data_IF_559702383636
#
_entry.id   IF_559702383636
#
_cell.length_a   1.000
_cell.length_b   1.000
_cell.length_c   1.000
_cell.angle_alpha   90.00
_cell.angle_beta   90.00
_cell.angle_gamma   90.00
#
_symmetry.space_group_name_H-M   'P 1'
#
loop_
_entity.id
_entity.type
_entity.pdbx_description
1 polymer ?
#
# COMPACT_ATOMS: atom_id res chain seq x y z
N UNK A 1 -8.14 -6.05 -3.25
CA UNK A 1 -8.90 -5.36 -2.90
C UNK A 1 -7.62 -4.38 -2.47
N UNK A 2 -7.60 -2.91 -2.56
CA UNK A 2 -6.82 -2.12 -2.31
C UNK A 2 -6.35 -1.39 -0.94
N UNK A 3 -4.92 -1.69 -1.06
CA UNK A 3 -5.09 -0.76 0.31
C UNK A 3 -5.52 0.28 0.83
N UNK A 4 -5.47 1.25 0.24
CA UNK A 4 -6.34 2.79 -0.53
C UNK A 4 -8.04 2.41 0.30
N UNK A 5 -8.54 1.81 -0.43
CA UNK A 5 -9.81 1.23 0.18
C UNK A 5 -10.16 1.19 1.13
N UNK A 6 -9.08 0.11 2.29
CA UNK A 6 -8.89 -0.52 3.25
C UNK A 6 -9.26 0.92 4.07
N UNK A 7 -8.15 1.68 3.82
CA UNK A 7 -7.71 2.92 4.77
C UNK A 7 -9.36 3.96 4.50
N UNK A 8 -9.97 3.87 3.82
CA UNK A 8 -10.56 4.54 3.81
C UNK A 8 -11.95 4.13 4.63
N UNK A 9 -12.01 3.07 4.58
CA UNK A 9 -12.89 2.12 5.54
C UNK A 9 -13.19 2.29 7.02
N UNK A 10 -11.66 2.43 7.10
CA UNK A 10 -11.12 2.98 8.33
C UNK A 10 -11.13 3.90 9.03
N UNK A 11 -10.98 4.94 8.47
CA UNK A 11 -10.99 6.69 8.25
C UNK A 11 -12.79 6.64 8.72
N UNK A 12 -13.49 6.27 7.68
CA UNK A 12 -15.30 6.20 8.00
C UNK A 12 -15.30 5.32 8.78
N UNK A 13 -15.16 4.23 9.83
CA UNK A 13 -15.17 4.18 10.92
C UNK A 13 -15.06 4.33 12.35
N UNK A 14 -13.47 5.53 12.19
CA UNK A 14 -13.35 6.02 13.59
C UNK A 14 -14.18 7.29 13.69
N UNK A 15 -14.73 8.40 12.21
CA UNK A 15 -15.52 9.12 12.23
C UNK A 15 -17.00 8.80 12.50
N UNK A 16 -17.19 6.99 12.21
CA UNK A 16 -18.32 7.36 13.23
C UNK A 16 -18.37 6.60 14.82
N UNK A 17 -17.25 6.41 14.92
CA UNK A 17 -17.22 6.31 16.40
C UNK A 17 -17.08 7.85 17.29
N UNK A 18 -17.22 8.37 16.34
CA UNK A 18 -16.21 10.14 17.05
C UNK A 18 -17.95 10.71 17.09
N UNK A 19 -18.73 10.12 16.27
CA UNK A 19 -20.45 10.74 16.11
C UNK A 19 -21.08 9.58 17.20
N UNK A 20 -21.06 8.84 17.31
CA UNK A 20 -21.78 7.59 18.05
C UNK A 20 -22.01 7.96 19.28
N UNK A 21 -23.74 7.93 19.50
CA UNK A 21 -24.08 8.60 20.43
C UNK A 21 -24.46 7.47 21.66
N UNK A 22 -23.66 6.31 21.78
CA UNK A 22 -23.49 5.48 22.95
C UNK A 22 -21.85 4.81 22.93
N UNK A 23 -21.70 4.06 24.16
CA UNK A 23 -20.38 3.97 24.19
C UNK A 23 -20.30 2.27 23.92
N UNK A 24 -21.45 1.50 23.47
CA UNK A 24 -21.40 0.26 22.75
C UNK A 24 -21.56 0.54 21.49
N UNK A 25 -22.05 1.35 20.87
CA UNK A 25 -21.33 1.73 19.43
C UNK A 25 -19.93 2.28 19.01
N UNK A 26 -19.47 3.24 20.08
CA UNK A 26 -18.29 3.26 19.97
C UNK A 26 -17.66 1.96 19.75
N UNK A 27 -17.56 1.20 20.62
CA UNK A 27 -16.66 -0.25 21.00
C UNK A 27 -16.72 -0.84 19.01
N UNK A 28 -18.16 -0.50 18.69
CA UNK A 28 -18.71 -1.85 17.59
C UNK A 28 -17.34 -0.59 16.11
N UNK A 29 -17.15 0.62 16.07
CA UNK A 29 -16.83 0.95 15.19
C UNK A 29 -15.23 0.93 15.51
N UNK A 30 -15.02 1.04 16.49
CA UNK A 30 -13.19 0.73 16.77
C UNK A 30 -12.78 -0.80 16.35
N UNK A 31 -13.13 -1.49 16.79
CA UNK A 31 -13.79 -2.94 16.35
C UNK A 31 -13.56 -3.15 14.90
N UNK A 32 -14.29 -2.51 14.26
CA UNK A 32 -14.03 -2.19 12.74
C UNK A 32 -12.81 -1.59 11.79
N UNK A 33 -12.77 -0.42 12.50
CA UNK A 33 -11.32 0.31 12.23
C UNK A 33 -10.20 -0.59 12.32
N UNK A 34 -10.21 -1.30 13.69
CA UNK A 34 -8.93 -1.91 13.74
C UNK A 34 -8.76 -3.20 12.46
N UNK A 35 -10.01 -3.86 12.50
CA UNK A 35 -10.22 -5.11 11.22
C UNK A 35 -9.32 -4.70 9.82
N UNK A 36 -10.20 -3.15 9.78
CA UNK A 36 -9.63 -2.37 8.67
C UNK A 36 -8.15 -2.42 8.30
N UNK A 37 -7.71 -1.65 9.23
CA UNK A 37 -6.61 -1.45 9.86
C UNK A 37 -5.61 -2.93 9.45
N UNK A 38 -6.12 -3.94 9.82
CA UNK A 38 -5.19 -5.25 9.26
C UNK A 38 -5.16 -5.89 7.92
N UNK A 39 -6.49 -5.55 7.26
CA UNK A 39 -6.89 -5.09 6.01
C UNK A 39 -5.92 -4.66 5.06
N UNK A 40 -5.62 -3.57 5.39
CA UNK A 40 -4.64 -2.34 4.65
C UNK A 40 -3.41 -2.88 5.15
N UNK A 41 -2.79 -3.17 5.94
CA UNK A 41 -1.60 -3.66 6.28
C UNK A 41 -1.49 -5.16 5.20
N UNK A 42 -2.20 -5.89 5.42
CA UNK A 42 -2.28 -7.40 4.57
C UNK A 42 -1.75 -6.94 3.19
N UNK A 43 -3.06 -5.74 2.42
CA UNK A 43 -2.73 -5.53 1.19
C UNK A 43 -1.80 -4.96 1.04
N UNK A 44 -1.11 -4.04 1.84
CA UNK A 44 0.40 -3.46 1.52
C UNK A 44 1.79 -4.33 1.65
N UNK A 45 1.23 -5.47 2.19
CA UNK A 45 2.39 -6.52 2.24
C UNK A 45 2.54 -7.07 0.52
N UNK A 46 1.16 -7.89 0.37
CA UNK A 46 1.04 -8.37 -0.80
C UNK A 46 1.47 -7.31 -2.08
N UNK A 47 1.01 -6.02 -1.94
CA UNK A 47 1.87 -5.69 -2.84
C UNK A 47 2.86 -5.26 -3.29
N UNK A 48 3.81 -5.34 -2.27
CA UNK A 48 5.44 -5.69 -1.57
C UNK A 48 5.72 -6.79 -2.35
N UNK A 49 5.73 -7.80 -1.79
CA UNK A 49 5.95 -9.24 -2.31
C UNK A 49 5.65 -9.29 -4.41
N UNK A 50 4.39 -8.99 -4.84
CA UNK A 50 4.04 -8.30 -6.26
C UNK A 50 5.15 -7.63 -6.68
N UNK A 51 5.72 -6.71 -6.40
CA UNK A 51 6.73 -5.52 -7.06
C UNK A 51 7.98 -6.74 -6.76
N UNK A 52 8.35 -6.96 -5.59
CA UNK A 52 9.63 -7.79 -5.31
C UNK A 52 9.75 -8.99 -6.32
N UNK A 53 8.25 -9.52 -7.06
CA UNK A 53 8.25 -10.81 -7.99
C UNK A 53 8.34 -10.36 -9.64
N UNK A 54 8.04 -8.88 -9.96
CA UNK A 54 8.24 -8.75 -11.02
C UNK A 54 9.68 -8.80 -11.40
N UNK A 55 9.70 -9.15 -12.78
CA UNK A 55 10.89 -9.02 -13.36
C UNK A 55 11.20 -7.64 -13.79
N UNK A 56 12.72 -7.17 -13.49
CA UNK A 56 13.19 -5.86 -13.37
C UNK A 56 12.49 -5.17 -14.16
N UNK A 57 12.44 -3.95 -14.84
CA UNK A 57 12.16 -3.05 -15.66
C UNK A 57 12.56 -3.24 -16.56
N UNK A 58 12.05 -3.16 -18.07
CA UNK A 58 13.00 -3.71 -19.35
C UNK A 58 13.87 -2.09 -19.52
N UNK A 59 13.35 -1.35 -19.08
CA UNK A 59 14.25 -0.03 -19.07
C UNK A 59 15.62 -0.16 -18.47
N UNK A 60 15.44 -0.95 -16.88
CA UNK A 60 16.62 -0.97 -16.52
C UNK A 60 17.84 -1.99 -17.28
N UNK A 61 16.91 -2.81 -18.69
CA UNK A 61 18.26 -3.98 -19.10
C UNK A 61 18.47 -2.98 -20.42
N UNK A 62 18.37 -1.57 -20.82
CA UNK A 62 19.52 -0.94 -21.96
C UNK A 62 20.80 -1.17 -21.58
N UNK A 63 21.54 -1.83 -22.21
CA UNK A 63 23.48 -1.53 -21.70
C UNK A 63 23.30 -0.53 -22.75
N UNK A 64 23.59 0.52 -21.01
CA UNK A 64 24.19 1.97 -21.73
C UNK A 64 25.39 1.91 -22.68
N UNK A 65 24.96 2.07 -23.65
CA UNK A 65 25.46 2.21 -25.14
C UNK A 65 26.78 2.31 -25.18
N UNK A 66 27.73 1.24 -25.45
CA UNK A 66 28.81 1.29 -25.58
C UNK A 66 29.43 2.82 -26.04
N UNK A 67 29.96 2.93 -24.64
CA UNK A 67 30.35 5.01 -24.55
C UNK A 67 32.20 4.51 -25.57
N UNK A 68 31.77 4.67 -26.90
CA UNK A 68 32.69 4.74 -27.92
C UNK A 68 34.52 4.93 -27.28
N UNK A 69 35.15 3.94 -27.31
CA UNK A 69 37.16 4.16 -27.72
C UNK A 69 37.22 5.36 -28.52
N UNK A 70 37.49 6.52 -27.95
CA UNK A 70 38.72 7.06 -28.80
C UNK A 70 40.03 7.33 -27.74
N UNK A 71 40.57 6.28 -28.86
CA UNK A 71 42.08 6.78 -28.78
C UNK A 71 42.32 7.72 -29.27
N UNK A 72 43.09 8.89 -28.76
CA UNK A 72 44.04 9.88 -29.02
C UNK A 72 45.86 9.44 -28.94
N UNK A 73 45.82 9.20 -29.80
CA UNK A 73 47.33 9.10 -30.02
C UNK A 73 48.30 10.91 -29.50
#
# INVERSE_FOLDING_TARGET
MEQTYWLGRKRASLKSAADAASSEARLIHFDLAGRYSVKAATASLRAVDLVDSLPPPIFAIMPRAAATESDDA
#
